data_IF_661533551388
#
_entry.id   IF_661533551388
#
_cell.length_a   1.000
_cell.length_b   1.000
_cell.length_c   1.000
_cell.angle_alpha   90.00
_cell.angle_beta   90.00
_cell.angle_gamma   90.00
#
_symmetry.space_group_name_H-M   'P 1'
#
loop_
_entity.id
_entity.type
_entity.pdbx_description
1 polymer ?
#
# COMPACT_ATOMS: atom_id res chain seq x y z
N UNK A 1 -6.62 -1.41 12.08
CA UNK A 1 -6.19 -0.13 12.63
C UNK A 1 -7.10 0.20 11.89
N UNK A 2 -7.56 1.38 12.21
CA UNK A 2 -8.08 2.68 10.83
C UNK A 2 -7.29 3.92 11.45
N UNK A 3 -6.75 4.62 10.98
CA UNK A 3 -6.14 6.14 11.29
C UNK A 3 -7.15 7.14 9.37
N UNK A 4 -7.03 7.83 10.12
CA UNK A 4 -7.91 8.99 9.11
C UNK A 4 -7.54 10.56 8.99
N UNK A 5 -7.37 11.02 7.93
CA UNK A 5 -6.63 12.08 7.91
C UNK A 5 -7.60 12.77 7.30
N UNK A 6 -7.52 13.95 6.47
CA UNK A 6 -8.35 15.14 5.81
C UNK A 6 -8.72 14.30 4.28
N UNK A 7 -7.82 13.71 3.86
CA UNK A 7 -8.45 13.12 2.40
C UNK A 7 -7.68 11.50 2.35
N UNK A 8 -7.36 11.08 3.35
CA UNK A 8 -6.73 9.33 3.11
C UNK A 8 -7.20 8.61 4.57
N UNK A 9 -7.70 7.62 4.38
CA UNK A 9 -7.81 6.56 5.30
C UNK A 9 -6.44 5.39 5.44
N UNK A 10 -6.07 5.36 6.58
CA UNK A 10 -5.10 3.90 6.53
C UNK A 10 -6.22 2.93 7.46
N UNK A 11 -6.21 1.64 6.23
CA UNK A 11 -7.13 0.78 7.42
C UNK A 11 -6.39 -0.44 6.78
N UNK A 12 -6.93 -2.00 7.33
CA UNK A 12 -6.70 -3.20 6.86
C UNK A 12 -6.47 -3.60 5.34
N UNK A 13 -5.56 -4.14 4.93
CA UNK A 13 -5.95 -4.23 3.38
C UNK A 13 -7.71 -5.24 3.39
N UNK A 14 -8.11 -5.19 1.71
CA UNK A 14 -9.21 -5.95 1.54
C UNK A 14 -9.25 -6.56 0.47
N UNK A 15 -9.71 -7.80 0.32
CA UNK A 15 -10.03 -8.59 -1.00
C UNK A 15 -10.17 -7.56 -2.72
N UNK A 16 -10.64 -6.85 -2.18
CA UNK A 16 -11.57 -5.80 -3.32
C UNK A 16 -9.85 -5.05 -3.56
N UNK A 17 -9.15 -4.81 -2.68
CA UNK A 17 -8.05 -4.03 -2.97
C UNK A 17 -7.40 -4.14 -4.26
N UNK A 18 -7.29 -5.55 -4.77
CA UNK A 18 -6.11 -6.17 -5.94
C UNK A 18 -5.67 -5.92 -6.73
N UNK A 19 -6.68 -4.78 -7.48
CA UNK A 19 -6.53 -4.13 -9.09
C UNK A 19 -5.89 -2.87 -8.84
N UNK A 20 -6.21 -2.37 -7.98
CA UNK A 20 -5.71 -1.31 -6.77
C UNK A 20 -4.14 -1.60 -6.47
N UNK A 21 -4.06 -2.59 -5.97
CA UNK A 21 -2.57 -2.63 -5.72
C UNK A 21 -1.70 -3.31 -6.65
N UNK A 22 -2.41 -3.88 -7.60
CA UNK A 22 -1.67 -4.05 -8.65
C UNK A 22 -1.23 -3.03 -9.79
N UNK A 23 -1.82 -2.21 -9.82
CA UNK A 23 -1.59 -0.90 -10.86
C UNK A 23 -0.37 0.20 -9.72
N UNK A 24 -0.12 -0.55 -8.18
CA UNK A 24 1.31 -0.42 -7.87
C UNK A 24 2.82 -1.52 -7.80
N UNK A 25 2.03 -2.19 -7.26
CA UNK A 25 3.16 -3.96 -7.74
C UNK A 25 3.60 -4.41 -9.34
N UNK A 26 2.68 -3.67 -10.02
CA UNK A 26 2.82 -4.70 -11.32
C UNK A 26 3.84 -3.56 -11.97
N UNK A 27 3.45 -2.35 -11.72
CA UNK A 27 3.86 -1.37 -12.37
C UNK A 27 5.86 -1.28 -12.18
N UNK A 28 6.16 -1.70 -13.16
CA UNK A 28 7.89 -2.06 -13.67
C UNK A 28 8.85 -0.73 -12.86
N UNK A 29 7.98 0.43 -13.03
CA UNK A 29 9.21 1.98 -12.74
C UNK A 29 8.88 2.06 -11.01
N UNK A 30 7.69 1.87 -10.58
CA UNK A 30 7.73 1.82 -8.78
C UNK A 30 8.22 0.78 -8.39
N UNK A 31 8.19 -0.43 -9.10
CA UNK A 31 9.13 -1.39 -8.61
C UNK A 31 10.47 -1.48 -8.37
N UNK A 32 11.61 -0.67 -9.55
CA UNK A 32 12.13 -1.01 -10.01
C UNK A 32 13.47 -1.18 -8.93
N UNK A 33 13.64 -0.65 -7.49
CA UNK A 33 14.44 -0.20 -6.79
C UNK A 33 14.28 -1.17 -5.34
N UNK A 34 12.89 -2.26 -5.52
CA UNK A 34 11.86 -2.84 -4.87
C UNK A 34 12.55 -4.35 -5.17
N UNK A 35 11.82 -4.74 -6.21
CA UNK A 35 12.19 -5.78 -6.84
C UNK A 35 11.56 -6.36 -8.07
N UNK A 36 10.84 -7.33 -8.97
CA UNK A 36 11.02 -7.26 -9.84
C UNK A 36 9.24 -7.34 -9.80
N UNK A 37 8.64 -6.65 -10.83
CA UNK A 37 6.99 -6.35 -10.61
C UNK A 37 6.31 -7.25 -11.30
N UNK A 38 5.29 -7.17 -10.38
CA UNK A 38 4.59 -8.51 -9.79
C UNK A 38 3.88 -9.13 -11.07
N UNK A 39 2.99 -10.13 -11.37
CA UNK A 39 2.18 -10.52 -12.00
C UNK A 39 0.30 -10.51 -11.05
N UNK A 40 -0.43 -10.06 -11.85
CA UNK A 40 -1.51 -10.08 -11.36
C UNK A 40 -1.87 -11.26 -9.88
N UNK A 41 -1.27 -12.15 -10.81
CA UNK A 41 -1.98 -13.94 -10.35
C UNK A 41 -0.74 -13.81 -8.71
N UNK A 42 0.71 -12.98 -8.75
CA UNK A 42 1.49 -12.53 -7.42
C UNK A 42 0.98 -11.94 -7.16
N UNK A 43 0.42 -10.96 -7.15
CA UNK A 43 -0.11 -9.60 -6.40
C UNK A 43 -1.59 -10.29 -5.73
N UNK A 44 -2.15 -10.97 -6.04
CA UNK A 44 -3.42 -11.88 -5.47
C UNK A 44 -2.68 -12.62 -4.14
N UNK A 45 -1.64 -13.52 -4.34
CA UNK A 45 -1.55 -14.18 -3.36
C UNK A 45 -0.49 -13.56 -2.49
N UNK A 46 0.00 -12.38 -2.82
CA UNK A 46 0.38 -11.57 -1.75
C UNK A 46 -0.90 -10.95 -0.92
N UNK A 47 -1.62 -10.33 -1.40
CA UNK A 47 -3.09 -9.72 -0.77
C UNK A 47 -3.27 -10.78 0.49
N UNK A 48 -4.03 -11.92 -0.35
CA UNK A 48 -4.58 -12.73 0.30
C UNK A 48 -3.78 -13.33 1.24
N UNK A 49 -2.36 -13.66 0.85
CA UNK A 49 -1.65 -14.38 2.08
C UNK A 49 -1.10 -13.74 3.68
N UNK A 50 -0.45 -12.23 2.83
CA UNK A 50 0.23 -11.15 3.82
C UNK A 50 -0.50 -10.49 4.11
N UNK A 51 -0.88 -9.51 3.35
CA UNK A 51 -1.68 -8.45 3.34
C UNK A 51 -3.03 -8.29 4.19
N UNK A 52 -3.83 -8.91 4.06
CA UNK A 52 -5.49 -9.57 4.35
C UNK A 52 -5.01 -10.61 5.36
N UNK A 53 -4.35 -11.51 5.27
CA UNK A 53 -4.32 -12.90 5.89
C UNK A 53 -3.87 -13.10 7.17
N UNK A 54 -2.47 -11.87 6.98
CA UNK A 54 -1.75 -11.32 8.23
C UNK A 54 -2.07 -10.31 8.55
N UNK A 55 -2.63 -9.57 8.62
CA UNK A 55 -2.87 -7.89 8.51
C UNK A 55 -0.93 -7.48 8.45
N UNK A 56 -0.39 -8.36 7.85
CA UNK A 56 1.52 -7.61 7.89
C UNK A 56 1.56 -6.05 6.91
N UNK A 57 0.30 -5.80 6.29
CA UNK A 57 0.82 -4.66 5.59
C UNK A 57 -0.97 -3.50 6.02
N UNK A 58 -0.73 -2.16 5.16
CA UNK A 58 -1.93 -1.35 5.55
C UNK A 58 -2.06 -0.85 4.32
N UNK A 59 -3.41 -0.63 4.31
CA UNK A 59 -3.57 -0.34 2.72
C UNK A 59 -4.25 1.80 2.90
N UNK A 60 -3.81 2.61 2.22
CA UNK A 60 -3.74 4.01 2.10
C UNK A 60 -4.68 4.10 1.02
N UNK A 61 -5.84 4.83 1.21
CA UNK A 61 -7.25 4.88 0.73
C UNK A 61 -7.48 6.51 0.56
N UNK A 62 -7.45 7.03 -0.56
CA UNK A 62 -8.31 8.12 -0.94
C UNK A 62 -9.66 8.31 -0.63
N UNK A 63 -10.35 9.28 0.40
CA UNK A 63 -11.41 9.57 0.57
C UNK A 63 -12.07 9.60 -0.46
N UNK A 64 -12.44 10.38 -1.23
CA UNK A 64 -13.35 10.91 -2.40
C UNK A 64 -13.33 9.96 -3.56
N UNK A 65 -12.23 8.96 -3.85
CA UNK A 65 -12.79 8.08 -4.68
C UNK A 65 -12.20 6.51 -4.31
N UNK A 66 -12.32 6.38 -3.20
CA UNK A 66 -12.08 5.54 -2.51
C UNK A 66 -11.45 4.16 -2.92
N UNK A 67 -10.43 4.79 -3.74
CA UNK A 67 -9.35 4.33 -4.53
C UNK A 67 -8.17 3.99 -3.81
N UNK A 68 -7.47 2.59 -3.71
CA UNK A 68 -6.24 2.47 -2.76
C UNK A 68 -5.20 2.58 -3.36
N UNK A 69 -4.36 3.91 -2.91
CA UNK A 69 -3.37 4.72 -3.41
C UNK A 69 -2.13 4.42 -2.95
N UNK A 70 -1.82 3.56 -2.06
CA UNK A 70 -0.72 2.94 -1.43
C UNK A 70 -0.41 1.78 -0.32
N UNK A 71 0.45 0.81 -0.45
CA UNK A 71 1.09 0.19 0.43
C UNK A 71 1.74 0.63 1.63
N UNK A 72 1.57 0.10 2.66
CA UNK A 72 1.89 0.54 4.05
C UNK A 72 2.86 -0.58 4.55
N UNK A 73 3.83 -1.03 5.07
CA UNK A 73 4.49 -1.96 5.70
C UNK A 73 4.45 -1.24 6.96
N UNK A 74 4.49 -2.27 8.17
CA UNK A 74 4.67 -1.76 9.35
C UNK A 74 5.10 -2.90 10.60
N UNK A 75 5.59 -3.06 10.27
CA UNK A 75 5.85 -4.64 11.57
C UNK A 75 7.37 -4.33 12.39
N UNK A 76 6.69 -5.02 13.49
CA UNK A 76 7.59 -5.26 14.35
C UNK A 76 8.80 -6.27 13.89
N UNK A 77 10.51 -5.79 13.46
CA UNK A 77 11.40 -6.08 13.27
C UNK A 77 12.14 -7.07 13.95
N UNK A 78 12.44 -6.53 15.59
CA UNK A 78 13.07 -6.96 16.23
C UNK A 78 12.11 -6.35 17.67
N UNK A 79 12.10 -6.46 18.89
CA UNK A 79 11.66 -6.28 20.04
C UNK A 79 12.04 -4.54 20.03
N UNK A 80 11.02 -4.06 20.00
CA UNK A 80 11.06 -2.64 20.37
C UNK A 80 11.32 -1.62 19.11
N UNK A 81 11.52 -2.60 17.79
CA UNK A 81 12.30 -2.07 16.48
C UNK A 81 11.16 -2.29 15.48
N UNK A 82 10.65 -1.17 14.97
CA UNK A 82 9.75 -1.46 13.51
C UNK A 82 10.34 -1.02 12.76
N UNK A 83 10.29 -1.81 11.32
CA UNK A 83 10.58 -1.95 10.15
C UNK A 83 9.33 -0.76 9.34
N UNK A 84 9.75 0.11 8.51
CA UNK A 84 8.73 1.27 7.80
C UNK A 84 8.70 1.19 6.33
N UNK A 85 8.00 0.58 5.31
CA UNK A 85 8.17 1.03 4.24
C UNK A 85 7.13 1.40 3.61
N UNK A 86 7.00 1.87 2.42
CA UNK A 86 5.66 2.64 2.09
C UNK A 86 5.93 2.48 0.15
N UNK A 87 4.82 2.15 -0.56
CA UNK A 87 4.96 2.35 -1.90
C UNK A 87 3.10 2.97 -2.26
N UNK A 88 3.57 3.57 -3.11
CA UNK A 88 2.33 4.64 -3.62
C UNK A 88 2.34 4.46 -4.94
N UNK A 89 1.13 4.18 -5.65
CA UNK A 89 0.91 4.71 -6.87
C UNK A 89 1.50 5.66 -7.32
N UNK A 90 2.07 5.22 -8.91
CA UNK A 90 2.85 6.75 -9.07
C UNK A 90 1.98 7.66 -10.17
N UNK A 91 0.84 7.73 -10.50
CA UNK A 91 -0.30 8.51 -10.82
C UNK A 91 -0.61 9.58 -9.66
N UNK A 92 -0.52 9.50 -8.26
CA UNK A 92 0.31 10.08 -7.05
C UNK A 92 1.49 10.94 -6.84
N UNK A 93 2.06 10.46 -7.51
CA UNK A 93 3.82 11.20 -7.20
C UNK A 93 3.26 12.43 -7.79
N UNK A 94 4.60 13.42 -7.34
CA UNK A 94 4.50 14.69 -7.53
C UNK A 94 3.44 15.73 -7.81
N UNK A 95 2.11 15.17 -7.95
CA UNK A 95 1.04 16.08 -7.44
C UNK A 95 1.26 17.43 -5.96
N UNK A 96 2.51 17.07 -5.56
CA UNK A 96 2.47 18.40 -3.96
C UNK A 96 3.12 17.18 -2.84
N UNK A 97 2.27 16.08 -2.81
CA UNK A 97 2.11 15.34 -2.15
C UNK A 97 2.93 14.38 -1.34
N UNK A 98 3.85 14.23 -0.45
CA UNK A 98 4.07 13.33 0.84
C UNK A 98 2.97 14.18 1.44
N UNK A 99 1.32 12.70 1.92
CA UNK A 99 0.47 12.66 1.02
C UNK A 99 -0.30 13.87 2.28
N UNK A 100 -0.20 14.41 3.57
CA UNK A 100 0.12 15.64 3.78
C UNK A 100 0.48 17.03 4.23
N UNK A 101 0.06 18.24 4.09
CA UNK A 101 0.99 19.29 4.77
C UNK A 101 -0.19 19.50 5.61
N UNK A 102 0.32 19.94 6.79
CA UNK A 102 -0.48 20.56 7.78
C UNK A 102 -1.07 22.25 7.34
#
# INVERSE_FOLDING_TARGET
MILETERTIIRNFEITDLEDLHEIFGDKEVMTNIEEAYSKEKTNDFLESFCAGQNGALACVHKDTNKMIGYILFNEYEEDVYEMGWIFNKDCWRQGNGIERK
#
